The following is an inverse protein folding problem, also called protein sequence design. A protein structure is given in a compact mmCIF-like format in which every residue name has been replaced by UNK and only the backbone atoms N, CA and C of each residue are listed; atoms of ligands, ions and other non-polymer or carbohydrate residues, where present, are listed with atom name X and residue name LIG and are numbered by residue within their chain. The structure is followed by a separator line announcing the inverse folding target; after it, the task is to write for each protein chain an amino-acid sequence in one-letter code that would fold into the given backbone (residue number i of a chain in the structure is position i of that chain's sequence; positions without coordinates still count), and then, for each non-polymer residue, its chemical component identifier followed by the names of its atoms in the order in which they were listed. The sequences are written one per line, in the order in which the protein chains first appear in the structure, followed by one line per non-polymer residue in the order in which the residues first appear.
data_IF_058927031642
#
_entry.id   IF_058927031642
#
_cell.length_a   1.000
_cell.length_b   1.000
_cell.length_c   1.000
_cell.angle_alpha   90.00
_cell.angle_beta   90.00
_cell.angle_gamma   90.00
#
_symmetry.space_group_name_H-M   'P 1'
#
loop_
_entity.id
_entity.type
_entity.pdbx_description
1 polymer ?
#
# COMPACT_ATOMS: atom_id res chain seq x y z
N UNK A 1 -20.41 -1.40 4.95
CA UNK A 1 -18.77 -1.36 4.88
C UNK A 1 -18.26 -0.40 3.89
N UNK A 2 -17.42 0.86 4.08
CA UNK A 2 -16.82 1.38 2.93
C UNK A 2 -15.28 1.68 3.37
N UNK A 3 -14.46 1.32 2.13
CA UNK A 3 -13.18 1.52 1.80
C UNK A 3 -12.75 2.82 1.37
N UNK A 4 -11.64 2.98 2.43
CA UNK A 4 -10.47 4.41 1.54
C UNK A 4 -9.79 3.73 0.98
N UNK A 5 -9.66 3.79 -0.42
CA UNK A 5 -8.08 3.32 -1.03
C UNK A 5 -7.27 4.17 -0.83
N UNK A 6 -6.27 3.93 -0.92
CA UNK A 6 -4.64 5.05 -0.98
C UNK A 6 -3.99 3.99 -1.83
N UNK A 7 -3.07 4.33 -2.20
CA UNK A 7 -1.55 3.39 -2.87
C UNK A 7 -1.00 2.92 -1.87
N UNK A 8 -0.73 3.69 -0.65
CA UNK A 8 0.34 3.20 0.62
C UNK A 8 0.27 4.21 1.81
N UNK A 9 0.96 3.95 2.97
CA UNK A 9 1.04 4.41 4.11
C UNK A 9 2.28 4.94 4.07
N UNK A 10 3.09 6.27 4.60
CA UNK A 10 4.59 6.00 4.45
C UNK A 10 4.82 6.89 6.23
N UNK A 11 5.65 6.82 6.44
CA UNK A 11 5.88 7.21 7.80
C UNK A 11 6.28 8.37 7.54
N UNK A 12 6.71 9.08 7.18
CA UNK A 12 6.25 10.69 6.78
C UNK A 12 4.56 10.62 5.64
N UNK A 13 3.93 11.03 6.53
CA UNK A 13 2.51 11.19 6.32
C UNK A 13 2.21 12.81 5.35
N UNK A 14 1.31 12.19 3.91
CA UNK A 14 1.18 13.49 3.11
C UNK A 14 0.13 14.00 4.12
N UNK A 15 -1.08 14.98 3.45
CA UNK A 15 -1.94 15.67 3.96
C UNK A 15 -3.13 14.63 3.57
N UNK A 16 -3.37 13.76 2.89
CA UNK A 16 -4.02 13.13 2.14
C UNK A 16 -4.09 11.49 3.40
N UNK A 17 -2.73 11.28 3.61
CA UNK A 17 -3.11 10.30 4.38
C UNK A 17 -3.36 10.63 5.77
N UNK A 18 -3.46 11.37 6.36
CA UNK A 18 -3.76 12.43 7.77
C UNK A 18 -5.16 12.50 7.57
N UNK A 19 -5.51 13.29 6.81
CA UNK A 19 -6.80 13.16 6.07
C UNK A 19 -7.89 11.80 5.95
N UNK A 20 -6.99 10.66 5.66
CA UNK A 20 -7.90 9.53 5.64
C UNK A 20 -7.72 8.93 6.63
N UNK A 21 -6.62 8.63 7.63
CA UNK A 21 -6.87 8.25 9.01
C UNK A 21 -7.66 9.19 10.00
N UNK A 22 -7.73 10.56 9.89
CA UNK A 22 -8.81 11.06 10.85
C UNK A 22 -10.20 10.59 10.51
N UNK A 23 -10.58 10.32 9.10
CA UNK A 23 -11.84 10.16 8.36
C UNK A 23 -12.17 8.55 8.79
N UNK A 24 -11.13 7.27 9.09
CA UNK A 24 -11.15 6.34 9.56
C UNK A 24 -11.77 6.17 11.34
N UNK A 25 -11.24 7.24 11.72
CA UNK A 25 -11.26 7.40 13.19
C UNK A 25 -12.56 8.29 13.50
N UNK A 26 -12.99 8.83 12.48
CA UNK A 26 -13.88 9.70 13.03
C UNK A 26 -15.46 8.80 12.60
N UNK A 27 -15.65 7.57 11.52
CA UNK A 27 -16.20 6.15 11.62
C UNK A 27 -16.03 5.42 12.46
N UNK A 28 -14.84 4.98 12.99
CA UNK A 28 -14.87 4.20 14.14
C UNK A 28 -15.41 4.86 15.60
N UNK A 29 -15.33 6.29 15.59
CA UNK A 29 -16.08 6.75 17.06
C UNK A 29 -17.52 7.11 16.80
N UNK A 30 -18.39 6.59 15.35
CA UNK A 30 -19.83 6.33 14.92
C UNK A 30 -19.94 5.45 14.59
N UNK A 31 -19.04 4.38 15.09
CA UNK A 31 -19.32 2.78 15.05
C UNK A 31 -19.95 2.27 13.53
N UNK A 32 -19.50 3.35 12.44
CA UNK A 32 -19.88 3.24 11.27
C UNK A 32 -18.41 2.23 10.30
N UNK A 33 -18.98 0.92 9.42
CA UNK A 33 -17.96 0.22 9.35
C UNK A 33 -17.22 0.72 8.15
N UNK A 34 -16.10 0.85 8.87
CA UNK A 34 -15.26 1.35 7.67
C UNK A 34 -13.61 0.67 7.60
N UNK A 35 -12.95 0.82 6.53
CA UNK A 35 -11.48 0.15 6.56
C UNK A 35 -10.39 0.88 5.31
N UNK A 36 -9.20 1.09 5.81
CA UNK A 36 -8.27 1.42 4.70
C UNK A 36 -7.34 0.97 4.10
N UNK A 37 -7.78 1.09 2.41
CA UNK A 37 -7.13 0.21 1.64
C UNK A 37 -5.72 0.19 1.43
N UNK A 38 -4.99 -0.69 1.22
CA UNK A 38 -3.44 -0.11 0.27
C UNK A 38 -2.85 -1.21 -0.72
N UNK A 39 -2.22 -0.73 -1.83
CA UNK A 39 -2.21 -1.51 -2.60
C UNK A 39 -0.58 -1.95 -2.63
N UNK A 40 0.53 -1.14 -2.53
CA UNK A 40 1.76 -1.50 -2.16
C UNK A 40 2.25 -1.96 -1.18
N UNK A 41 3.79 -2.73 -1.37
CA UNK A 41 4.04 -3.90 -0.45
C UNK A 41 5.23 -2.72 0.23
N UNK A 42 5.19 -2.92 2.01
CA UNK A 42 6.20 -2.18 2.43
C UNK A 42 6.26 -3.37 3.60
N UNK A 43 7.38 -4.08 3.80
CA UNK A 43 7.54 -4.82 5.06
C UNK A 43 7.73 -4.44 6.68
N UNK A 44 7.73 -2.87 6.66
CA UNK A 44 7.58 -2.09 7.89
C UNK A 44 6.27 -1.56 7.83
N UNK A 45 4.81 -2.23 7.03
CA UNK A 45 3.92 -1.37 7.09
C UNK A 45 2.96 -1.70 8.61
N UNK A 46 3.23 -2.48 9.13
CA UNK A 46 2.55 -2.62 10.35
C UNK A 46 3.19 -1.56 11.40
N UNK A 47 4.22 -1.62 11.49
CA UNK A 47 4.70 -0.92 12.08
C UNK A 47 4.53 1.00 11.67
N UNK A 48 4.57 1.23 10.79
CA UNK A 48 3.92 2.39 10.32
C UNK A 48 2.34 2.23 10.66
N UNK A 49 1.61 1.65 10.39
CA UNK A 49 -0.03 1.65 10.91
C UNK A 49 -0.31 1.81 12.42
N UNK A 50 0.87 1.17 13.08
CA UNK A 50 0.70 1.11 14.45
C UNK A 50 1.03 2.24 15.29
N UNK A 51 1.94 3.22 14.25
CA UNK A 51 2.88 4.52 14.99
C UNK A 51 1.79 5.74 14.62
N UNK A 52 0.71 5.23 13.36
CA UNK A 52 0.06 6.19 13.07
C UNK A 52 -1.46 6.02 13.72
N UNK A 53 -1.35 4.81 14.91
CA UNK A 53 -2.71 4.88 15.41
C UNK A 53 -3.46 3.90 14.50
N UNK A 54 -3.32 3.61 13.75
CA UNK A 54 -4.52 2.66 12.86
C UNK A 54 -4.76 1.54 13.67
N UNK A 55 -6.03 1.05 13.87
CA UNK A 55 -6.51 -0.56 13.97
C UNK A 55 -5.94 -1.30 13.36
N UNK A 56 -5.48 -2.55 13.13
CA UNK A 56 -5.00 -3.49 12.11
C UNK A 56 -6.66 -4.15 11.57
N UNK A 57 -7.33 -4.13 12.61
CA UNK A 57 -8.68 -4.74 12.24
C UNK A 57 -9.75 -3.92 10.83
N UNK A 58 -9.34 -2.74 11.07
CA UNK A 58 -9.53 -1.68 10.42
C UNK A 58 -8.46 -1.06 9.18
N UNK A 59 -7.76 -2.43 8.89
CA UNK A 59 -6.87 -2.09 7.75
C UNK A 59 -6.41 -3.29 6.74
N UNK A 60 -6.63 -2.84 5.57
CA UNK A 60 -6.17 -4.21 4.55
C UNK A 60 -5.06 -3.71 3.52
N UNK A 61 -3.96 -3.96 3.70
CA UNK A 61 -3.41 -4.24 2.38
C UNK A 61 -3.37 -5.17 1.45
N UNK A 62 -2.77 -4.94 -0.20
CA UNK A 62 -3.15 -6.42 -0.97
C UNK A 62 -2.00 -7.19 -0.75
N UNK A 63 -1.02 -6.90 -0.64
CA UNK A 63 -0.26 -8.23 -0.40
C UNK A 63 -0.26 -8.63 0.78
N UNK A 64 -0.64 -8.42 1.66
CA UNK A 64 -0.71 -8.92 3.22
C UNK A 64 -2.25 -9.79 3.21
N UNK A 65 -3.21 -9.31 2.28
CA UNK A 65 -4.31 -10.35 1.88
C UNK A 65 -4.38 -11.57 1.28
N UNK A 66 -3.16 -11.66 0.19
CA UNK A 66 -2.89 -12.88 -0.78
C UNK A 66 -1.60 -13.70 0.21
N UNK A 67 -1.15 -12.77 0.68
CA UNK A 67 0.00 -13.32 1.99
C UNK A 67 -0.48 -14.46 3.05
N UNK A 68 -2.15 -14.02 3.27
CA UNK A 68 -2.79 -14.63 4.53
C UNK A 68 -2.07 -13.90 5.91
N UNK A 69 -1.22 -12.88 5.46
CA UNK A 69 -0.54 -12.00 7.12
C UNK A 69 -1.30 -10.64 7.52
N UNK A 70 -2.82 -11.02 7.04
CA UNK A 70 -3.55 -9.81 7.65
C UNK A 70 -3.24 -9.45 8.86
N UNK A 71 -3.78 -10.27 10.18
CA UNK A 71 -3.52 -10.31 11.25
C UNK A 71 -2.90 -10.96 11.98
N UNK A 72 -1.23 -10.95 11.34
CA UNK A 72 -0.65 -12.01 11.87
C UNK A 72 -0.12 -11.69 13.67
N UNK A 73 0.54 -12.13 14.47
CA UNK A 73 0.93 -12.04 15.38
C UNK A 73 2.13 -11.12 15.30
N UNK A 74 2.10 -10.44 16.02
CA UNK A 74 3.91 -9.50 16.18
C UNK A 74 4.65 -10.44 17.06
N UNK A 75 5.98 -11.40 16.32
CA UNK A 75 7.03 -11.81 16.87
C UNK A 75 8.43 -11.22 16.61
N UNK A 76 9.09 -11.17 17.46
CA UNK A 76 10.75 -10.34 17.00
C UNK A 76 11.56 -11.93 16.58
N UNK A 77 11.71 -11.78 15.44
CA UNK A 77 12.87 -12.24 15.21
C UNK A 77 14.22 -11.92 15.09
N UNK A 78 15.52 -12.60 15.89
CA UNK A 78 16.71 -12.23 16.23
C UNK A 78 17.36 -13.27 15.45
N UNK A 79 18.97 -13.17 15.56
CA UNK A 79 20.08 -14.09 14.96
C UNK A 79 19.88 -15.34 15.43
N UNK A 80 19.24 -15.67 16.82
CA UNK A 80 19.14 -16.70 17.09
C UNK A 80 18.04 -17.93 15.98
N UNK A 81 17.21 -17.01 15.67
CA UNK A 81 16.21 -17.48 14.92
C UNK A 81 16.68 -17.77 13.53
N UNK A 82 18.11 -17.79 12.97
CA UNK A 82 18.26 -17.47 11.74
C UNK A 82 19.41 -18.87 11.93
N UNK A 83 19.15 -19.52 10.92
CA UNK A 83 19.78 -20.67 10.53
C UNK A 83 20.74 -20.88 9.82
N UNK A 84 21.67 -20.91 10.54
CA UNK A 84 23.42 -20.38 10.41
C UNK A 84 24.30 -22.03 9.97
N UNK A 85 24.82 -21.61 8.97
CA UNK A 85 25.65 -23.10 8.74
C UNK A 85 26.74 -23.43 9.41
N UNK A 86 27.38 -24.58 10.42
CA UNK A 86 27.91 -24.78 10.99
C UNK A 86 29.35 -24.66 11.33
N UNK A 87 30.17 -23.93 10.18
CA UNK A 87 31.45 -24.06 8.85
C UNK A 87 31.72 -22.58 8.82
N UNK A 88 30.89 -21.86 8.97
CA UNK A 88 30.63 -20.07 8.41
C UNK A 88 31.04 -19.50 10.10
N UNK A 89 32.17 -18.91 9.82
CA UNK A 89 33.15 -17.95 10.35
C UNK A 89 32.15 -16.55 10.74
N UNK A 90 31.53 -16.25 11.91
CA UNK A 90 30.95 -14.70 12.36
C UNK A 90 31.94 -14.16 12.23
N UNK A 91 31.37 -12.50 11.71
CA UNK A 91 32.12 -11.47 12.40
C UNK A 91 31.49 -10.22 12.22
N UNK A 92 31.82 -9.50 13.39
CA UNK A 92 30.36 -8.31 13.57
C UNK A 92 30.75 -6.94 12.34
N UNK A 93 30.19 -6.41 12.35
CA UNK A 93 29.54 -5.72 11.28
C UNK A 93 28.81 -4.12 11.82
N UNK A 94 29.41 -3.62 12.58
CA UNK A 94 28.68 -2.72 13.59
C UNK A 94 27.44 -3.40 13.92
N UNK A 95 26.29 -3.23 13.50
CA UNK A 95 24.97 -3.84 14.85
C UNK A 95 24.46 -4.89 13.71
N UNK A 96 25.05 -5.57 12.68
CA UNK A 96 25.18 -6.74 11.55
C UNK A 96 26.17 -7.68 11.77
N UNK A 97 25.87 -8.60 11.15
CA UNK A 97 26.56 -9.73 11.22
C UNK A 97 27.19 -10.19 9.92
N UNK A 98 28.21 -9.91 9.52
CA UNK A 98 28.62 -10.87 8.11
C UNK A 98 29.43 -12.27 8.86
N UNK A 99 28.83 -13.29 7.68
CA UNK A 99 29.75 -14.68 7.59
C UNK A 99 30.20 -15.04 6.63
N UNK A 100 31.72 -15.76 6.83
CA UNK A 100 32.44 -16.06 5.90
C UNK A 100 32.38 -17.43 5.97
N UNK A 101 33.00 -18.16 4.74
CA UNK A 101 33.32 -19.47 4.52
C UNK A 101 34.92 -19.38 3.12
N UNK A 102 35.88 -19.88 3.69
CA UNK A 102 37.28 -19.79 3.20
C UNK A 102 37.59 -18.16 3.45
N UNK A 103 37.51 -17.14 4.37
CA UNK A 103 37.80 -15.73 4.41
C UNK A 103 37.26 -15.10 2.88
N UNK A 104 36.18 -15.45 2.35
CA UNK A 104 35.15 -14.88 1.61
C UNK A 104 33.51 -14.49 2.32
N UNK A 105 32.73 -13.47 2.57
CA UNK A 105 31.62 -13.67 2.71
C UNK A 105 30.90 -14.43 2.00
N UNK A 106 29.85 -15.31 2.73
CA UNK A 106 28.69 -15.85 1.75
C UNK A 106 27.32 -16.23 2.44
N UNK A 107 27.56 -14.86 4.03
CA UNK A 107 25.75 -14.69 4.08
C UNK A 107 26.11 -13.15 5.37
N UNK A 108 24.84 -12.67 5.18
CA UNK A 108 25.09 -11.06 5.82
C UNK A 108 23.58 -11.03 6.56
N UNK A 109 23.79 -10.56 7.69
CA UNK A 109 22.23 -10.54 8.42
C UNK A 109 22.40 -9.00 8.82
N UNK A 110 21.44 -8.38 8.62
CA UNK A 110 21.71 -7.13 8.66
C UNK A 110 20.06 -6.85 9.77
N UNK A 111 20.48 -6.09 10.84
CA UNK A 111 19.66 -5.36 11.96
C UNK A 111 19.14 -4.46 11.83
N UNK A 112 17.72 -4.12 12.81
CA UNK A 112 17.49 -3.12 13.03
C UNK A 112 18.64 -2.75 14.61
N UNK A 113 18.93 -0.83 14.28
CA UNK A 113 19.45 -1.00 15.80
C UNK A 113 18.88 -0.26 16.93
N UNK A 114 17.93 -1.16 17.41
CA UNK A 114 17.35 -1.33 18.64
C UNK A 114 17.29 -2.43 19.20
N UNK A 115 16.75 -1.55 20.47
CA UNK A 115 17.31 -2.84 22.16
C UNK A 115 16.94 -4.42 21.48
N UNK A 116 16.28 -4.67 20.93
CA UNK A 116 15.79 -5.97 20.29
C UNK A 116 16.79 -6.81 19.39
N UNK A 117 17.59 -5.97 18.35
CA UNK A 117 18.36 -5.95 17.38
C UNK A 117 17.45 -7.57 16.22
N UNK A 118 16.25 -7.07 16.09
CA UNK A 118 15.42 -7.76 15.19
C UNK A 118 16.04 -7.84 14.00
N UNK A 119 15.90 -8.62 12.50
CA UNK A 119 15.93 -9.14 11.53
C UNK A 119 15.55 -7.52 10.48
N UNK A 120 16.48 -7.25 9.52
CA UNK A 120 15.86 -6.26 8.62
C UNK A 120 15.35 -7.49 7.44
N UNK A 121 16.53 -8.42 7.05
CA UNK A 121 17.62 -8.78 5.66
C UNK A 121 18.15 -9.61 6.12
N UNK A 122 18.28 -11.21 5.37
CA UNK A 122 19.35 -11.82 5.22
C UNK A 122 20.04 -12.23 4.12
N UNK A 123 21.06 -11.90 3.60
CA UNK A 123 21.54 -11.73 2.23
C UNK A 123 22.67 -12.94 1.71
N UNK A 124 22.28 -13.89 0.26
CA UNK A 124 23.08 -14.83 0.45
C UNK A 124 23.74 -14.43 -0.46
N UNK A 125 25.11 -14.61 -0.70
CA UNK A 125 26.50 -14.46 -1.72
C UNK A 125 26.91 -16.01 -2.15
N UNK A 126 26.87 -15.70 -3.46
CA UNK A 126 28.36 -17.19 -3.88
C UNK A 126 29.70 -17.15 -3.20
N UNK A 127 30.13 -17.94 -3.27
CA UNK A 127 31.59 -18.16 -3.39
C UNK A 127 32.89 -17.02 -3.76
N UNK A 128 31.84 -16.27 -4.81
CA UNK A 128 33.00 -14.96 -5.27
C UNK A 128 32.57 -13.74 -4.86
N UNK A 129 31.51 -13.81 -3.95
CA UNK A 129 30.62 -12.57 -3.10
C UNK A 129 29.92 -11.87 -3.79
N UNK A 130 29.48 -12.87 -4.74
CA UNK A 130 28.59 -12.25 -5.57
C UNK A 130 26.94 -12.43 -4.80
N UNK A 131 26.15 -10.87 -5.09
CA UNK A 131 24.91 -10.89 -4.30
C UNK A 131 23.48 -12.15 -4.88
N UNK A 132 23.49 -12.80 -4.59
CA UNK A 132 22.45 -13.93 -5.50
C UNK A 132 20.40 -13.62 -4.83
N UNK A 133 20.39 -13.50 -3.41
CA UNK A 133 19.53 -13.47 -2.60
C UNK A 133 19.08 -12.56 -1.68
N UNK A 134 18.09 -11.90 -1.59
CA UNK A 134 18.02 -11.26 -0.02
C UNK A 134 16.37 -12.00 0.27
N UNK A 135 16.98 -12.09 1.57
CA UNK A 135 14.93 -12.69 2.11
C UNK A 135 14.90 -11.32 3.42
N UNK A 136 13.90 -10.88 3.02
CA UNK A 136 13.27 -9.87 3.77
C UNK A 136 12.19 -9.80 4.49
N UNK A 137 12.45 -9.68 5.81
CA UNK A 137 11.70 -9.83 7.24
C UNK A 137 10.73 -9.03 7.34
N UNK A 138 9.39 -9.45 7.29
CA UNK A 138 8.49 -8.26 8.15
C UNK A 138 8.59 -8.29 9.45
N UNK A 139 8.10 -7.01 9.75
CA UNK A 139 8.03 -6.74 11.31
C UNK A 139 7.42 -7.60 12.05
N UNK A 140 6.07 -8.26 12.10
CA UNK A 140 5.96 -9.14 12.42
C UNK A 140 6.88 -10.47 13.09
N UNK A 141 7.88 -10.68 12.13
CA UNK A 141 9.02 -12.08 12.53
C UNK A 141 8.51 -12.97 11.63
N UNK A 142 8.65 -12.88 9.86
CA UNK A 142 8.26 -13.81 9.03
C UNK A 142 9.34 -13.43 7.64
N UNK A 143 9.66 -14.02 6.81
CA UNK A 143 10.45 -13.79 5.80
C UNK A 143 8.98 -13.70 4.75
N UNK A 144 9.19 -12.03 4.41
CA UNK A 144 7.49 -11.61 3.57
C UNK A 144 8.19 -11.39 1.96
N UNK A 145 9.59 -11.35 2.11
CA UNK A 145 9.56 -11.00 0.43
C UNK A 145 11.22 -11.81 0.16
N UNK A 146 11.55 -12.55 -0.91
CA UNK A 146 12.62 -12.83 -1.16
C UNK A 146 12.85 -12.41 -2.55
N UNK A 147 13.83 -11.53 -2.65
CA UNK A 147 14.76 -10.90 -4.06
C UNK A 147 15.90 -11.96 -4.46
N UNK A 148 15.55 -12.21 -6.08
CA UNK A 148 16.38 -12.83 -6.63
C UNK A 148 17.05 -12.56 -7.39
N UNK A 149 18.27 -11.90 -7.97
CA UNK A 149 19.05 -11.17 -8.24
C UNK A 149 19.70 -12.00 -9.58
N UNK A 150 19.96 -11.32 -10.91
CA UNK A 150 21.00 -11.60 -11.89
C UNK A 150 22.25 -10.81 -11.40
N UNK A 151 23.02 -11.81 -11.50
CA UNK A 151 24.60 -12.12 -11.12
C UNK A 151 25.47 -11.13 -11.94
N UNK A 152 24.94 -11.03 -13.37
CA UNK A 152 25.45 -10.05 -14.34
C UNK A 152 24.99 -8.91 -13.90
N UNK A 153 24.17 -8.56 -13.89
CA UNK A 153 23.65 -7.00 -13.59
C UNK A 153 23.53 -6.41 -12.38
N UNK A 154 23.27 -7.50 -11.07
CA UNK A 154 22.87 -7.24 -10.16
C UNK A 154 21.54 -6.63 -10.06
N UNK A 155 20.71 -6.83 -10.81
CA UNK A 155 19.37 -6.66 -10.59
C UNK A 155 18.73 -7.56 -10.34
N UNK A 156 17.59 -7.32 -9.49
CA UNK A 156 16.43 -7.88 -9.04
C UNK A 156 15.26 -8.86 -10.69
N UNK A 157 15.12 -9.99 -10.69
CA UNK A 157 14.56 -10.94 -11.76
C UNK A 157 13.44 -11.33 -11.36
N UNK A 158 13.44 -11.90 -9.73
CA UNK A 158 11.91 -11.95 -9.17
C UNK A 158 11.93 -11.96 -7.66
N UNK A 159 10.62 -11.54 -7.23
CA UNK A 159 10.55 -11.69 -6.16
C UNK A 159 9.44 -12.46 -5.81
N UNK A 160 9.60 -12.70 -4.85
CA UNK A 160 8.73 -14.49 -4.13
C UNK A 160 8.22 -14.03 -2.81
N UNK A 161 7.12 -13.56 -2.43
CA UNK A 161 6.09 -12.81 -1.56
C UNK A 161 5.57 -14.11 -0.62
N UNK A 162 5.64 -14.44 0.27
CA UNK A 162 5.36 -15.64 1.38
C UNK A 162 4.24 -15.64 2.18
N UNK A 163 3.38 -16.60 2.48
CA UNK A 163 3.13 -16.49 3.81
C UNK A 163 3.63 -16.38 5.02
N UNK A 164 3.01 -16.53 6.60
CA UNK A 164 3.40 -16.29 7.47
C UNK A 164 4.10 -17.76 7.91
N UNK A 165 3.79 -19.41 6.95
CA UNK A 165 4.47 -20.52 6.70
C UNK A 165 4.98 -20.76 5.95
N UNK A 166 5.79 -19.79 5.22
CA UNK A 166 6.81 -19.76 4.46
C UNK A 166 6.13 -20.30 2.73
N UNK A 167 5.01 -20.58 2.68
CA UNK A 167 4.51 -20.98 1.09
C UNK A 167 4.21 -19.42 0.08
N UNK A 168 5.24 -19.84 -0.82
CA UNK A 168 5.01 -18.60 -2.02
C UNK A 168 3.57 -18.87 -1.91
N UNK A 169 2.72 -17.48 -1.95
CA UNK A 169 1.99 -16.40 -2.42
C UNK A 169 1.58 -16.18 -3.55
N UNK A 170 2.64 -15.53 -3.81
CA UNK A 170 2.55 -14.42 -5.18
C UNK A 170 3.89 -14.33 -5.43
N UNK A 171 4.24 -14.45 -7.18
CA UNK A 171 5.87 -14.25 -7.51
C UNK A 171 5.81 -13.09 -8.85
N UNK A 172 6.62 -12.24 -8.52
CA UNK A 172 6.33 -10.96 -9.29
C UNK A 172 8.01 -11.28 -10.40
N UNK A 173 7.45 -11.75 -11.98
CA UNK A 173 9.09 -12.02 -12.61
C UNK A 173 9.34 -10.33 -12.76
N UNK A 174 10.59 -9.94 -12.77
CA UNK A 174 10.93 -8.41 -13.54
C UNK A 174 11.62 -9.22 -14.97
N UNK A 175 11.19 -8.70 -15.87
CA UNK A 175 11.55 -8.64 -17.31
C UNK A 175 12.53 -7.54 -17.53
N UNK A 176 13.28 -7.59 -18.56
CA UNK A 176 14.00 -5.98 -19.07
C UNK A 176 13.59 -6.07 -20.48
N UNK A 177 12.73 -5.10 -21.27
CA UNK A 177 13.18 -5.34 -22.61
C UNK A 177 14.11 -4.86 -23.53
N UNK A 178 14.58 -4.73 -24.61
CA UNK A 178 15.50 -4.25 -25.34
C UNK A 178 16.20 -2.83 -25.10
N UNK A 179 15.70 -2.10 -24.57
CA UNK A 179 15.51 -0.54 -23.83
C UNK A 179 16.07 -0.54 -22.62
N UNK A 180 15.97 -1.81 -22.08
CA UNK A 180 16.09 -1.76 -20.34
C UNK A 180 15.33 -1.36 -19.81
N UNK A 181 13.81 -1.43 -20.16
CA UNK A 181 12.73 -0.76 -19.42
C UNK A 181 12.10 -1.95 -18.60
N UNK A 182 11.90 -1.97 -17.30
CA UNK A 182 11.39 -2.73 -16.61
C UNK A 182 10.12 -3.48 -16.73
N UNK A 183 9.74 -4.39 -16.98
CA UNK A 183 8.20 -5.14 -17.28
C UNK A 183 7.91 -6.11 -16.24
N UNK A 184 6.86 -6.36 -15.27
CA UNK A 184 6.69 -6.98 -13.84
C UNK A 184 5.37 -7.51 -14.57
N UNK A 185 5.38 -9.08 -14.41
CA UNK A 185 4.37 -10.01 -14.35
C UNK A 185 3.97 -10.60 -12.75
N UNK A 186 2.95 -10.71 -12.66
CA UNK A 186 2.15 -11.17 -11.55
C UNK A 186 1.49 -12.73 -11.39
N UNK A 187 2.06 -13.75 -10.27
CA UNK A 187 1.71 -14.75 -10.91
C UNK A 187 1.53 -15.34 -9.34
N UNK A 188 0.10 -15.38 -8.97
CA UNK A 188 -0.19 -15.90 -7.79
C UNK A 188 -0.98 -17.02 -7.98
N UNK A 189 -0.63 -17.76 -6.68
CA UNK A 189 -0.09 -19.19 -6.65
C UNK A 189 -1.76 -19.91 -5.58
N UNK A 190 -2.39 -20.54 -6.09
CA UNK A 190 -3.03 -21.33 -5.52
C UNK A 190 -4.26 -20.54 -4.69
N UNK A 191 -4.64 -19.38 -5.29
CA UNK A 191 -5.58 -18.58 -4.39
C UNK A 191 -6.80 -19.10 -5.19
N UNK A 192 -8.03 -19.72 -3.65
CA UNK A 192 -9.10 -20.32 -3.99
C UNK A 192 -8.74 -21.48 -4.62
N UNK A 193 -7.61 -22.70 -4.83
CA UNK A 193 -7.71 -23.49 -5.89
C UNK A 193 -7.38 -23.27 -7.08
N UNK A 194 -7.08 -22.35 -7.43
CA UNK A 194 -6.79 -21.50 -8.70
C UNK A 194 -4.98 -20.77 -8.66
N UNK A 195 -4.59 -20.91 -10.09
CA UNK A 195 -3.51 -19.92 -10.38
C UNK A 195 -3.68 -18.70 -11.41
N UNK A 196 -3.56 -17.47 -11.19
CA UNK A 196 -3.50 -16.76 -11.47
C UNK A 196 -2.95 -15.94 -12.46
N UNK A 197 -2.86 -15.26 -13.15
CA UNK A 197 -1.69 -14.20 -14.24
C UNK A 197 -1.93 -13.01 -14.42
N UNK A 198 -0.94 -12.01 -14.10
CA UNK A 198 -1.52 -11.03 -14.64
C UNK A 198 -0.45 -9.95 -15.16
N UNK A 199 -1.02 -9.03 -16.55
CA UNK A 199 0.43 -8.89 -17.18
C UNK A 199 0.69 -7.28 -16.97
N UNK A 200 0.28 -6.80 -15.34
CA UNK A 200 0.55 -5.42 -14.75
C UNK A 200 -0.10 -5.35 -13.65
N UNK A 201 0.19 -4.34 -12.91
CA UNK A 201 0.12 -4.19 -11.46
C UNK A 201 -1.52 -3.51 -11.26
N UNK A 202 -1.93 -2.73 -11.95
CA UNK A 202 -3.57 -2.50 -12.09
C UNK A 202 -4.47 -3.56 -12.11
N UNK A 203 -4.33 -4.43 -13.29
CA UNK A 203 -4.99 -5.83 -13.66
C UNK A 203 -4.88 -6.41 -12.06
N UNK A 204 -3.70 -6.55 -11.59
CA UNK A 204 -3.23 -7.51 -10.25
C UNK A 204 -4.59 -6.98 -9.37
N UNK A 205 -4.33 -5.02 -8.82
CA UNK A 205 -5.14 -4.81 -7.81
C UNK A 205 -6.59 -4.29 -8.58
N UNK A 206 -6.84 -4.76 -10.03
CA UNK A 206 -8.31 -4.85 -9.82
C UNK A 206 -9.42 -5.97 -9.21
N UNK A 207 -8.18 -7.04 -9.59
CA UNK A 207 -8.58 -8.12 -9.22
C UNK A 207 -8.42 -8.63 -8.02
N UNK A 208 -7.68 -8.15 -7.15
CA UNK A 208 -7.78 -7.56 -5.57
C UNK A 208 -8.80 -7.13 -4.50
N UNK A 209 -9.41 -5.82 -5.31
CA UNK A 209 -10.78 -5.10 -5.03
C UNK A 209 -11.64 -6.14 -5.08
N UNK A 210 -11.98 -6.37 -6.43
CA UNK A 210 -12.87 -7.67 -6.79
C UNK A 210 -12.76 -9.27 -6.02
N UNK A 211 -12.25 -9.71 -5.24
CA UNK A 211 -12.17 -10.55 -4.39
C UNK A 211 -12.18 -9.64 -2.86
N UNK A 212 -11.87 -8.76 -2.46
CA UNK A 212 -12.20 -8.04 -1.43
C UNK A 212 -13.51 -7.28 -1.01
N UNK A 213 -13.91 -6.56 -1.83
CA UNK A 213 -15.50 -6.67 -2.02
C UNK A 213 -16.64 -7.73 -1.59
N UNK A 214 -16.04 -8.88 -1.94
CA UNK A 214 -17.08 -9.77 -1.82
C UNK A 214 -16.20 -11.13 -0.98
N UNK A 215 -15.50 -10.22 0.40
CA UNK A 215 -15.08 -11.02 1.23
C UNK A 215 -15.73 -10.95 2.34
N UNK A 216 -16.87 -12.04 2.35
CA UNK A 216 -17.70 -11.34 3.78
C UNK A 216 -17.16 -11.53 4.77
N UNK A 217 -16.00 -12.13 5.21
CA UNK A 217 -15.11 -12.24 6.69
C UNK A 217 -15.01 -10.72 6.36
N UNK A 218 -14.51 -9.60 5.99
CA UNK A 218 -13.85 -8.44 5.85
C UNK A 218 -15.20 -7.00 5.87
N UNK A 219 -15.65 -7.64 4.84
CA UNK A 219 -16.94 -6.48 4.20
C UNK A 219 -18.58 -7.18 5.56
N UNK A 220 -18.46 -8.26 6.39
CA UNK A 220 -20.19 -8.20 6.41
C UNK A 220 -20.88 -8.79 5.17
N UNK A 221 -21.94 -8.30 5.16
CA UNK A 221 -23.49 -8.74 4.70
C UNK A 221 -24.00 -7.34 4.18
N UNK A 222 -23.54 -6.22 4.71
CA UNK A 222 -23.83 -5.28 4.23
C UNK A 222 -23.07 -4.58 3.06
N UNK A 223 -23.99 -3.53 2.70
CA UNK A 223 -23.66 -2.65 1.33
C UNK A 223 -22.10 -2.43 1.67
N UNK A 224 -21.25 -2.35 0.28
CA UNK A 224 -20.11 -1.81 0.26
C UNK A 224 -19.81 -0.90 -0.61
N UNK A 225 -19.17 0.05 -0.47
CA UNK A 225 -18.51 1.68 -1.35
C UNK A 225 -17.28 1.71 -1.36
N UNK A 226 -17.17 2.37 -1.82
CA UNK A 226 -15.16 2.83 -1.95
C UNK A 226 -15.50 4.34 -2.27
N UNK A 227 -14.26 4.96 -1.71
CA UNK A 227 -13.59 6.71 -1.58
C UNK A 227 -12.41 6.36 -2.23
N UNK A 228 -11.92 6.68 -3.60
CA UNK A 228 -10.61 6.79 -3.84
C UNK A 228 -9.24 8.18 -3.75
N UNK A 229 -8.63 8.13 -2.28
CA UNK A 229 -7.49 9.47 -2.20
C UNK A 229 -6.80 9.58 -3.36
N UNK A 230 -6.31 8.31 -4.17
CA UNK A 230 -4.93 8.98 -5.17
C UNK A 230 -5.68 8.16 -6.20
N UNK A 231 -6.38 8.92 -7.11
CA UNK A 231 -7.11 8.84 -8.68
C UNK A 231 -6.37 8.60 -9.72
N UNK A 232 -5.03 9.27 -9.16
CA UNK A 232 -3.70 8.94 -10.32
C UNK A 232 -3.48 7.14 -10.32
N UNK A 233 -3.35 6.86 -9.09
CA UNK A 233 -2.74 5.10 -8.80
C UNK A 233 -3.98 4.52 -8.72
N UNK A 234 -5.22 4.70 -8.66
CA UNK A 234 -6.03 3.74 -8.36
C UNK A 234 -7.43 3.83 -9.39
N UNK A 235 -7.66 4.69 -9.91
CA UNK A 235 -8.95 5.36 -10.55
C UNK A 235 -9.01 4.12 -11.82
N UNK A 236 -7.93 3.83 -11.95
CA UNK A 236 -8.01 2.88 -13.77
C UNK A 236 -8.37 1.40 -12.78
N UNK A 237 -7.55 0.92 -11.66
CA UNK A 237 -7.68 -0.39 -11.30
C UNK A 237 -9.32 -0.53 -10.68
N UNK A 238 -10.12 0.57 -10.05
CA UNK A 238 -11.31 0.71 -9.57
C UNK A 238 -12.58 0.73 -10.30
N UNK A 239 -12.47 1.54 -11.76
CA UNK A 239 -13.55 1.61 -12.72
C UNK A 239 -13.28 0.20 -13.86
N UNK A 240 -12.34 -0.28 -13.40
CA UNK A 240 -11.91 -1.85 -14.48
C UNK A 240 -12.29 -3.24 -13.23
N UNK A 241 -13.12 -2.83 -12.06
CA UNK A 241 -13.43 -3.89 -11.50
C UNK A 241 -14.56 -4.60 -11.75
N UNK A 242 -14.57 -6.10 -11.64
CA UNK A 242 -16.00 -7.11 -12.51
C UNK A 242 -17.10 -6.65 -11.20
N UNK A 243 -16.85 -6.12 -10.20
CA UNK A 243 -17.86 -6.13 -9.27
C UNK A 243 -18.04 -4.76 -9.20
N UNK A 244 -19.84 -4.75 -9.23
CA UNK A 244 -19.81 -3.01 -9.54
C UNK A 244 -20.83 -2.62 -7.92
N UNK A 245 -19.65 -1.97 -7.42
CA UNK A 245 -19.77 -0.80 -5.87
C UNK A 245 -20.25 0.27 -6.51
N UNK A 246 -20.92 0.87 -5.40
CA UNK A 246 -20.53 2.26 -5.38
C UNK A 246 -19.30 2.83 -5.59
N UNK A 247 -18.51 4.07 -6.04
CA UNK A 247 -17.16 4.25 -6.01
C UNK A 247 -17.20 6.02 -6.30
N UNK A 248 -16.49 6.49 -5.51
CA UNK A 248 -16.06 8.09 -5.30
C UNK A 248 -14.97 8.23 -5.58
N UNK A 249 -15.10 9.23 -6.38
CA UNK A 249 -13.20 9.93 -6.55
C UNK A 249 -13.38 11.07 -5.49
N UNK A 250 -12.03 11.25 -4.60
CA UNK A 250 -12.29 12.39 -4.02
C UNK A 250 -10.83 13.16 -4.53
N UNK A 251 -11.57 14.10 -3.88
CA UNK A 251 -10.54 15.62 -4.75
C UNK A 251 -9.77 16.08 -3.75
N UNK A 252 -8.67 16.22 -3.40
CA UNK A 252 -7.42 16.62 -2.45
C UNK A 252 -6.89 18.21 -2.65
N UNK A 253 -6.86 18.77 -4.01
CA UNK A 253 -6.49 19.99 -4.10
C UNK A 253 -7.16 19.96 -5.54
N UNK A 254 -7.10 21.39 -6.24
CA UNK A 254 -7.76 21.83 -7.14
C UNK A 254 -7.58 20.80 -8.71
N UNK A 255 -8.58 20.69 -8.99
CA UNK A 255 -8.94 20.10 -10.37
C UNK A 255 -8.16 20.29 -11.48
N UNK A 256 -7.65 21.39 -11.68
CA UNK A 256 -6.67 22.01 -12.83
C UNK A 256 -5.03 22.50 -12.34
N UNK A 257 -4.64 22.72 -13.47
CA UNK A 257 -3.40 23.30 -13.06
C UNK A 257 -3.48 24.84 -12.79
N UNK A 258 -4.12 25.27 -13.19
CA UNK A 258 -4.07 27.04 -13.00
C UNK A 258 -5.26 27.57 -12.51
N UNK A 259 -5.62 27.85 -11.69
CA UNK A 259 -6.72 28.22 -10.58
C UNK A 259 -7.42 29.49 -10.87
N UNK A 260 -7.12 30.30 -11.93
CA UNK A 260 -7.16 31.40 -12.84
C UNK A 260 -8.09 31.52 -13.73
N UNK A 261 -8.65 29.98 -14.36
CA UNK A 261 -8.94 29.54 -14.82
C UNK A 261 -9.49 27.89 -14.99
N UNK A 262 -10.67 28.02 -13.85
CA UNK A 262 -11.27 26.54 -13.74
C UNK A 262 -12.41 26.00 -14.74
N UNK A 263 -12.28 26.36 -15.80
CA UNK A 263 -13.50 26.08 -16.28
C UNK A 263 -12.38 25.51 -17.69
N UNK A 264 -11.81 26.30 -18.24
CA UNK A 264 -10.67 25.62 -19.47
C UNK A 264 -9.25 25.58 -19.59
N UNK A 265 -8.91 25.84 -17.89
CA UNK A 265 -7.43 24.73 -17.37
C UNK A 265 -7.36 23.51 -18.09
N UNK A 266 -6.09 23.08 -17.91
CA UNK A 266 -5.35 22.07 -18.14
C UNK A 266 -5.66 21.41 -17.23
N UNK A 267 -6.12 19.85 -16.82
CA UNK A 267 -6.56 19.34 -16.12
C UNK A 267 -5.50 18.98 -15.19
N UNK A 268 -5.48 18.70 -13.81
CA UNK A 268 -4.03 18.39 -12.86
C UNK A 268 -4.14 16.48 -12.92
N UNK A 269 -2.66 16.86 -13.14
CA UNK A 269 -2.33 14.96 -13.49
C UNK A 269 -3.02 14.00 -12.57
N UNK A 270 -3.25 14.55 -11.46
CA UNK A 270 -3.73 13.31 -10.23
C UNK A 270 -5.49 13.27 -10.78
N UNK A 271 -5.94 13.91 -11.62
CA UNK A 271 -7.48 13.80 -11.61
C UNK A 271 -7.74 13.57 -13.21
N UNK A 272 -6.83 13.73 -13.68
CA UNK A 272 -7.25 13.68 -15.30
C UNK A 272 -7.71 12.49 -15.67
N UNK A 273 -6.96 11.64 -15.67
CA UNK A 273 -7.57 10.56 -16.35
C UNK A 273 -9.07 10.26 -15.37
N UNK A 274 -9.55 10.05 -14.31
CA UNK A 274 -10.52 10.21 -13.57
C UNK A 274 -11.86 10.89 -13.71
N UNK A 275 -11.20 12.37 -14.12
CA UNK A 275 -12.53 13.38 -14.65
C UNK A 275 -12.06 13.35 -16.10
N UNK A 276 -11.78 12.85 -16.46
CA UNK A 276 -12.00 12.19 -18.54
C UNK A 276 -13.03 10.97 -18.62
N UNK A 277 -13.43 10.19 -17.49
CA UNK A 277 -14.19 9.00 -17.29
C UNK A 277 -14.88 9.70 -16.27
N UNK A 278 -15.29 10.72 -16.15
CA UNK A 278 -16.63 11.17 -15.06
C UNK A 278 -17.83 10.70 -14.99
N UNK A 279 -18.40 10.18 -16.12
CA UNK A 279 -20.07 9.02 -15.77
C UNK A 279 -19.37 7.95 -15.35
N UNK A 280 -18.22 7.15 -15.22
CA UNK A 280 -17.92 5.98 -14.83
C UNK A 280 -17.82 6.16 -12.92
N UNK A 281 -17.87 7.00 -12.58
CA UNK A 281 -18.01 7.31 -10.90
C UNK A 281 -19.65 7.74 -10.43
N UNK A 282 -19.91 6.83 -9.21
CA UNK A 282 -21.19 7.34 -8.44
C UNK A 282 -20.77 8.42 -8.04
N UNK A 283 -19.93 9.19 -7.75
CA UNK A 283 -20.08 11.10 -7.31
C UNK A 283 -18.45 11.41 -7.13
N UNK A 284 -18.45 12.41 -7.14
CA UNK A 284 -16.84 13.32 -6.96
C UNK A 284 -17.39 14.27 -5.56
N UNK A 285 -16.34 13.44 -4.64
CA UNK A 285 -16.18 14.48 -3.74
C UNK A 285 -15.53 15.66 -3.34
N UNK A 286 -15.52 16.76 -3.21
CA UNK A 286 -14.66 17.89 -2.64
C UNK A 286 -14.52 18.47 -1.42
N UNK A 287 -13.90 19.72 -1.00
CA UNK A 287 -13.36 19.78 0.39
C UNK A 287 -14.38 20.87 0.75
N UNK A 288 -14.21 21.80 -0.10
CA UNK A 288 -14.69 23.09 0.31
C UNK A 288 -15.98 23.69 -1.13
N UNK A 289 -16.88 24.94 -0.44
CA UNK A 289 -17.99 25.61 -0.90
C UNK A 289 -17.01 26.14 -2.66
N UNK A 290 -15.90 26.57 -2.78
CA UNK A 290 -15.49 27.07 -4.11
C UNK A 290 -15.38 26.14 -4.81
N UNK A 291 -14.67 24.89 -4.26
CA UNK A 291 -14.26 23.59 -5.24
C UNK A 291 -15.26 22.70 -5.62
N UNK A 292 -16.31 22.88 -4.89
CA UNK A 292 -17.62 22.14 -5.40
C UNK A 292 -18.13 23.16 -6.92
N UNK A 293 -17.96 24.38 -6.56
CA UNK A 293 -18.68 25.30 -7.40
C UNK A 293 -17.74 24.69 -8.57
N UNK A 294 -16.59 25.14 -8.46
CA UNK A 294 -15.61 25.11 -9.78
C UNK A 294 -15.81 23.42 -10.50
N UNK A 295 -15.75 22.78 -9.87
CA UNK A 295 -16.34 21.77 -10.13
C UNK A 295 -17.82 21.55 -10.81
N UNK A 296 -19.23 21.56 -10.26
CA UNK A 296 -20.01 21.79 -11.06
C UNK A 296 -20.12 22.67 -12.22
N UNK A 297 -19.70 23.86 -12.24
CA UNK A 297 -19.32 24.67 -13.25
C UNK A 297 -18.67 23.80 -14.76
N UNK A 298 -17.67 22.99 -14.32
CA UNK A 298 -17.34 22.30 -15.34
C UNK A 298 -17.72 21.13 -15.95
N UNK A 299 -18.31 20.25 -15.09
CA UNK A 299 -18.78 18.73 -15.31
C UNK A 299 -20.42 18.49 -14.67
N UNK A 300 -21.13 19.34 -14.09
CA UNK A 300 -22.49 19.66 -14.02
C UNK A 300 -23.14 18.81 -14.98
N UNK A 301 -22.92 19.45 -16.39
CA UNK A 301 -23.60 18.39 -17.90
C UNK A 301 -23.67 17.02 -18.05
N UNK A 302 -22.97 16.47 -16.90
CA UNK A 302 -22.64 14.79 -16.95
C UNK A 302 -23.48 14.20 -15.85
N UNK A 303 -23.89 15.17 -15.52
CA UNK A 303 -25.39 14.59 -14.37
C UNK A 303 -24.59 13.64 -13.30
N UNK A 304 -23.35 13.65 -13.21
CA UNK A 304 -22.10 12.99 -11.70
C UNK A 304 -23.16 13.73 -10.58
N UNK A 305 -23.22 13.39 -9.42
CA UNK A 305 -23.02 14.19 -8.05
C UNK A 305 -22.21 14.61 -7.20
N UNK A 306 -21.81 15.50 -7.31
CA UNK A 306 -20.73 16.78 -6.52
C UNK A 306 -20.81 16.80 -5.12
N UNK A 307 -20.24 16.23 -4.41
CA UNK A 307 -20.80 16.12 -3.12
C UNK A 307 -19.60 16.96 -2.10
N UNK A 308 -19.65 17.30 -1.51
CA UNK A 308 -18.78 18.17 -0.77
C UNK A 308 -18.78 17.50 0.82
N UNK A 309 -17.67 17.32 1.61
CA UNK A 309 -16.97 16.38 2.23
C UNK A 309 -15.56 17.34 3.03
N UNK A 310 -15.57 18.21 3.51
CA UNK A 310 -14.55 18.10 4.25
C UNK A 310 -13.26 17.40 5.09
N UNK A 311 -12.53 17.59 4.53
CA UNK A 311 -11.09 16.39 4.80
C UNK A 311 -10.72 16.52 6.40
N UNK A 312 -10.68 17.75 7.16
CA UNK A 312 -10.82 18.07 8.46
C UNK A 312 -11.66 18.01 8.96
N UNK A 313 -11.48 16.74 10.56
CA UNK A 313 -12.74 17.52 11.35
C UNK A 313 -11.97 18.03 12.48
N UNK A 314 -12.78 18.94 13.32
CA UNK A 314 -12.09 19.92 14.24
C UNK A 314 -13.09 18.90 15.30
N UNK A 315 -12.33 18.82 16.10
CA UNK A 315 -12.55 18.00 17.53
C UNK A 315 -13.17 18.86 18.68
N UNK A 316 -14.50 18.63 19.06
CA UNK A 316 -15.75 19.21 19.91
C UNK A 316 -14.75 20.21 21.18
N UNK A 317 -13.50 19.09 21.86
CA UNK A 317 -12.43 20.09 22.88
C UNK A 317 -11.88 21.31 22.55
N UNK A 318 -11.54 21.50 20.74
CA UNK A 318 -11.05 22.32 20.44
C UNK A 318 -11.94 23.68 19.83
N UNK A 319 -13.21 23.34 19.49
CA UNK A 319 -14.02 24.48 19.17
C UNK A 319 -14.66 24.90 20.64
N UNK A 320 -15.12 23.91 21.65
CA UNK A 320 -15.01 24.92 23.08
C UNK A 320 -14.02 25.70 23.23
N UNK A 321 -13.01 25.71 23.30
CA UNK A 321 -11.68 26.28 23.92
C UNK A 321 -12.17 27.85 23.97
N UNK A 322 -11.98 28.75 24.96
CA UNK A 322 -12.21 30.12 24.38
C UNK A 322 -11.00 30.17 23.50
N UNK A 323 -11.44 31.36 22.72
CA UNK A 323 -11.07 32.12 21.38
C UNK A 323 -9.82 32.91 22.24
N UNK A 324 -8.88 32.94 21.85
CA UNK A 324 -7.58 33.75 22.60
C UNK A 324 -6.79 34.37 20.94
N UNK A 325 -7.15 35.83 21.43
CA UNK A 325 -6.81 36.67 20.01
C UNK A 325 -5.19 36.83 20.23
N UNK A 326 -5.10 36.34 18.63
CA UNK A 326 -3.50 36.78 17.87
C UNK A 326 -3.33 37.86 18.64
N UNK A 327 -2.12 37.97 19.18
CA UNK A 327 -1.15 38.93 19.65
C UNK A 327 -0.38 39.72 18.72
#
# INVERSE_FOLDING_TARGET
MLFFLNDNIQENKSGIEHAQIQRLHLFEQNSEPAMIVTRQYSNVLHDIIRHAGINEEHFVNMFDYFQKARLVPQRNITIRDIPIEPKWQRKANGVDYEYLQNGKRVFYVRRHNNAKKTIINTQYLDQFGTLLKVDWYDTRGFVSVEHIYDWQSGKITSENYFTPEGKIALQISVLRNKRDKEIRTYHLFNYKGHDYHFSDFDRFTSFFLDQLVTDKRICGDGPVGMVVDRVYENGWSVLNMKQRIPRYMQLHNDHVNHNEDMLHSTLNYNYEWGLRHITDWDGVITLTPQQQDDVKARYDKYGVPIFRVPSAVVPDEVINKPHVPFK
#
